data_IF_994414544992
#
_entry.id   IF_994414544992
#
_cell.length_a   1.000
_cell.length_b   1.000
_cell.length_c   1.000
_cell.angle_alpha   90.00
_cell.angle_beta   90.00
_cell.angle_gamma   90.00
#
_symmetry.space_group_name_H-M   'P 1'
#
loop_
_entity.id
_entity.type
_entity.pdbx_description
1 polymer ?
#
# COMPACT_ATOMS: atom_id res chain seq x y z
N UNK A 1 -7.80 -19.49 9.94
CA UNK A 1 -7.35 -19.06 9.20
C UNK A 1 -7.04 -19.42 8.20
N UNK A 2 -7.54 -19.15 6.52
CA UNK A 2 -6.76 -19.93 5.37
C UNK A 2 -4.92 -19.41 5.29
N UNK A 3 -4.20 -20.22 4.63
CA UNK A 3 -3.33 -19.34 4.24
C UNK A 3 -2.99 -18.73 3.21
N UNK A 4 -1.43 -17.55 3.76
CA UNK A 4 -2.39 -16.48 2.77
C UNK A 4 -1.45 -16.70 1.23
N UNK A 5 -2.03 -16.45 0.40
CA UNK A 5 -1.99 -16.92 -1.01
C UNK A 5 -1.57 -15.58 -2.10
N UNK A 6 -1.42 -14.67 -1.54
CA UNK A 6 -1.45 -12.92 -2.47
C UNK A 6 -0.82 -12.23 -1.43
N UNK A 7 -0.13 -11.40 -1.73
CA UNK A 7 0.77 -10.20 -1.33
C UNK A 7 1.04 -9.20 -2.67
N UNK A 8 0.46 -8.14 -2.09
CA UNK A 8 0.55 -6.24 -2.98
C UNK A 8 1.59 -5.41 -2.50
N UNK A 9 2.39 -5.57 -3.28
CA UNK A 9 3.81 -4.88 -2.74
C UNK A 9 3.86 -2.98 -3.51
N UNK A 10 4.08 -2.07 -3.16
CA UNK A 10 4.40 -0.92 -3.57
C UNK A 10 4.92 -0.07 -2.90
N UNK A 11 6.43 0.24 -3.25
CA UNK A 11 6.92 0.91 -2.08
C UNK A 11 8.00 1.88 -2.90
N UNK A 12 8.13 2.92 -2.22
CA UNK A 12 8.68 4.41 -2.61
C UNK A 12 10.18 3.85 -2.26
N UNK A 13 10.62 3.30 -0.56
CA UNK A 13 11.89 2.75 -0.26
C UNK A 13 11.71 1.46 -0.23
N UNK A 14 12.64 1.11 -0.96
CA UNK A 14 12.58 -0.59 -1.70
C UNK A 14 14.13 -1.43 -0.87
N UNK A 15 14.18 -0.90 0.34
CA UNK A 15 15.31 -1.39 1.06
C UNK A 15 14.84 -2.72 1.65
N UNK A 16 15.76 -3.90 1.52
CA UNK A 16 15.02 -5.25 1.96
C UNK A 16 14.03 -5.93 1.16
N UNK A 17 13.34 -5.25 -0.02
CA UNK A 17 12.03 -5.96 -0.49
C UNK A 17 12.98 -7.48 -1.04
N UNK A 18 13.95 -6.88 -1.60
CA UNK A 18 14.61 -8.41 -2.46
C UNK A 18 14.32 -9.29 -1.45
N UNK A 19 14.56 -10.01 -0.63
CA UNK A 19 14.93 -10.90 0.54
C UNK A 19 13.28 -11.56 1.16
N UNK A 20 12.51 -10.24 1.41
CA UNK A 20 11.40 -10.25 1.96
C UNK A 20 10.51 -11.34 0.46
N UNK A 21 10.12 -10.98 -0.49
CA UNK A 21 9.68 -11.34 -1.49
C UNK A 21 9.95 -12.54 -2.31
N UNK A 22 11.65 -12.81 -2.15
CA UNK A 22 11.82 -14.70 -2.61
C UNK A 22 11.60 -15.45 -1.57
N UNK A 23 11.58 -14.93 0.11
CA UNK A 23 10.52 -16.02 0.70
C UNK A 23 9.51 -15.68 0.62
N UNK A 24 8.59 -15.05 -0.06
CA UNK A 24 6.93 -15.14 -0.06
C UNK A 24 6.81 -15.91 -0.89
N UNK A 25 7.66 -15.84 -2.23
CA UNK A 25 7.54 -16.68 -3.07
C UNK A 25 7.93 -18.35 -2.80
N UNK A 26 9.08 -18.29 -2.09
CA UNK A 26 9.37 -20.04 -2.04
C UNK A 26 8.41 -20.34 -0.76
N UNK A 27 7.59 -19.81 -0.22
CA UNK A 27 6.14 -19.75 0.69
C UNK A 27 4.92 -20.37 -0.69
N UNK A 28 5.33 -20.36 -1.80
CA UNK A 28 3.90 -20.13 -2.84
C UNK A 28 3.16 -18.93 -3.01
N UNK A 29 3.60 -17.67 -2.63
CA UNK A 29 2.52 -16.56 -2.21
C UNK A 29 2.95 -15.67 -3.54
N UNK A 30 1.92 -15.80 -4.23
CA UNK A 30 1.83 -14.61 -5.61
C UNK A 30 2.01 -13.51 -5.15
N UNK A 31 2.92 -12.43 -5.88
CA UNK A 31 3.77 -11.17 -6.00
C UNK A 31 2.30 -10.16 -7.11
N UNK A 32 1.60 -9.57 -6.46
CA UNK A 32 1.31 -8.10 -6.85
C UNK A 32 2.20 -7.31 -6.97
N UNK A 33 2.63 -6.54 -7.92
CA UNK A 33 3.37 -5.81 -7.54
C UNK A 33 3.06 -3.85 -9.15
N UNK A 34 3.51 -2.71 -8.46
CA UNK A 34 3.35 -1.57 -10.12
C UNK A 34 4.78 -0.82 -9.94
N UNK A 35 4.92 -0.16 -11.14
CA UNK A 35 5.77 0.76 -11.19
C UNK A 35 7.41 0.49 -11.09
N UNK A 36 8.22 1.44 -9.97
CA UNK A 36 9.01 0.70 -10.11
C UNK A 36 9.62 -0.18 -8.62
N UNK A 37 8.52 -0.45 -8.24
CA UNK A 37 8.50 -1.97 -7.07
C UNK A 37 8.47 -3.19 -7.89
N UNK A 38 7.11 -3.24 -9.09
CA UNK A 38 7.46 -4.38 -10.03
C UNK A 38 9.14 -4.33 -10.64
N UNK A 39 9.22 -3.25 -11.11
CA UNK A 39 10.51 -3.61 -11.73
C UNK A 39 11.39 -3.92 -11.05
N UNK A 40 11.66 -3.46 -9.46
CA UNK A 40 12.89 -4.05 -9.00
C UNK A 40 12.98 -5.24 -8.53
N UNK A 41 11.61 -6.12 -8.63
CA UNK A 41 11.35 -7.59 -8.33
C UNK A 41 12.05 -8.53 -9.24
N UNK A 42 11.32 -8.06 -10.60
CA UNK A 42 11.42 -8.67 -11.60
C UNK A 42 12.94 -8.53 -11.92
N UNK A 43 13.96 -7.92 -11.65
CA UNK A 43 15.36 -7.54 -11.49
C UNK A 43 16.13 -8.56 -10.59
N UNK A 44 14.96 -8.75 -9.75
CA UNK A 44 15.69 -9.89 -8.83
C UNK A 44 15.53 -11.13 -8.92
N UNK A 45 14.47 -11.65 -10.63
CA UNK A 45 14.56 -12.63 -10.85
C UNK A 45 13.19 -13.28 -10.49
N UNK A 46 12.21 -12.15 -9.49
CA UNK A 46 10.84 -13.15 -9.34
C UNK A 46 9.91 -12.19 -10.13
N UNK A 47 9.10 -13.38 -10.44
CA UNK A 47 7.75 -13.58 -10.99
C UNK A 47 6.93 -12.71 -10.26
N UNK A 48 6.22 -11.34 -10.97
CA UNK A 48 5.19 -10.60 -9.98
C UNK A 48 4.06 -10.22 -11.08
N UNK A 49 2.78 -10.52 -10.89
CA UNK A 49 1.93 -10.15 -11.56
C UNK A 49 1.86 -8.36 -11.59
N UNK A 50 1.21 -7.63 -12.86
CA UNK A 50 0.92 -6.25 -12.44
C UNK A 50 -0.13 -5.50 -12.20
N UNK A 51 -0.38 -4.77 -11.34
CA UNK A 51 -1.67 -4.67 -10.49
C UNK A 51 -2.63 -4.22 -11.81
N UNK A 52 -2.14 -3.44 -12.76
CA UNK A 52 -2.95 -3.37 -14.12
C UNK A 52 -3.66 -5.03 -14.42
N UNK A 53 -2.75 -5.75 -14.79
CA UNK A 53 -3.38 -7.35 -15.08
C UNK A 53 -4.17 -7.78 -14.46
N UNK A 54 -3.66 -7.81 -13.13
CA UNK A 54 -5.17 -8.06 -11.84
C UNK A 54 -6.06 -7.29 -12.07
N UNK A 55 -6.19 -6.24 -12.18
CA UNK A 55 -7.08 -5.07 -12.34
C UNK A 55 -8.05 -5.22 -13.59
N UNK A 56 -7.01 -5.43 -14.72
CA UNK A 56 -7.92 -5.19 -16.12
C UNK A 56 -7.68 -3.85 -16.62
N UNK A 57 -7.02 -2.55 -16.04
CA UNK A 57 -7.23 -1.41 -16.26
C UNK A 57 -5.96 -1.00 -16.10
N UNK A 58 -5.28 -0.09 -17.12
CA UNK A 58 -4.14 0.64 -17.33
C UNK A 58 -4.13 1.67 -15.98
N UNK A 59 -2.79 1.75 -15.68
CA UNK A 59 -2.30 2.94 -15.06
C UNK A 59 -2.51 4.03 -15.95
N UNK A 60 -3.01 5.34 -15.21
CA UNK A 60 -3.59 6.38 -15.75
C UNK A 60 -3.35 7.51 -15.34
N UNK A 61 -3.22 9.06 -15.63
CA UNK A 61 -3.46 10.16 -14.88
C UNK A 61 -1.80 10.25 -14.31
N UNK A 62 -0.80 10.11 -14.72
CA UNK A 62 0.93 10.45 -14.50
C UNK A 62 1.15 9.23 -13.43
N UNK A 63 0.50 7.82 -13.36
CA UNK A 63 0.23 7.11 -11.97
C UNK A 63 -0.59 7.71 -11.09
N UNK A 64 -1.18 8.54 -11.05
CA UNK A 64 -1.98 9.14 -9.87
C UNK A 64 -3.09 8.05 -9.82
N UNK A 65 -3.50 7.24 -10.78
CA UNK A 65 -4.64 6.36 -11.22
C UNK A 65 -3.80 4.97 -11.31
N UNK A 66 -3.66 4.04 -10.04
CA UNK A 66 -3.08 2.73 -10.68
C UNK A 66 -3.91 1.66 -9.53
N UNK A 67 -3.87 2.04 -8.02
CA UNK A 67 -4.73 0.93 -7.17
C UNK A 67 -6.02 1.18 -6.82
N UNK A 68 -6.33 2.52 -6.85
CA UNK A 68 -7.55 2.72 -6.54
C UNK A 68 -8.82 2.31 -7.87
N UNK A 69 -8.93 0.94 -7.46
CA UNK A 69 -9.72 -0.31 -8.11
C UNK A 69 -10.62 -1.27 -6.80
N UNK A 70 -11.73 -1.40 -7.93
CA UNK A 70 -12.59 -2.27 -6.69
C UNK A 70 -12.07 -3.67 -6.54
N UNK A 71 -11.52 -4.21 -7.35
CA UNK A 71 -10.75 -5.42 -7.56
C UNK A 71 -9.51 -5.65 -6.58
N UNK A 72 -8.92 -4.49 -6.43
CA UNK A 72 -8.02 -4.25 -5.47
C UNK A 72 -8.43 -4.00 -3.96
N UNK A 73 -9.13 -3.26 -4.17
CA UNK A 73 -9.76 -2.37 -2.27
C UNK A 73 -11.05 -3.78 -2.09
N UNK A 74 -11.66 -4.25 -2.55
CA UNK A 74 -12.60 -5.26 -2.52
C UNK A 74 -11.50 -6.72 -2.15
N UNK A 75 -10.42 -6.82 -2.56
CA UNK A 75 -9.50 -8.01 -2.65
C UNK A 75 -9.04 -7.50 -0.90
N UNK A 76 -9.02 -6.35 -0.42
CA UNK A 76 -8.25 -6.12 0.94
C UNK A 76 -9.90 -6.13 1.87
N UNK A 77 -10.62 -5.36 1.78
CA UNK A 77 -11.79 -4.94 2.64
C UNK A 77 -12.78 -6.06 2.86
N UNK A 78 -13.31 -7.24 2.04
CA UNK A 78 -13.91 -8.19 2.38
C UNK A 78 -13.44 -8.79 3.17
N UNK A 79 -14.58 -8.84 4.21
CA UNK A 79 -14.37 -10.03 5.73
C UNK A 79 -14.50 -11.64 4.89
N UNK A 80 -13.69 -12.28 5.57
CA UNK A 80 -13.41 -13.75 4.77
C UNK A 80 -14.37 -14.40 5.43
N UNK A 81 -15.15 -14.43 6.47
CA UNK A 81 -16.24 -15.13 7.14
C UNK A 81 -17.52 -15.03 6.77
N UNK A 82 -17.66 -13.70 6.48
CA UNK A 82 -18.95 -12.78 6.20
C UNK A 82 -19.27 -13.88 4.41
N UNK A 83 -20.88 -14.35 4.92
CA UNK A 83 -20.96 -14.84 3.41
C UNK A 83 -21.16 -14.16 2.41
N UNK A 84 -21.85 -13.50 2.49
CA UNK A 84 -22.33 -12.25 1.54
C UNK A 84 -21.50 -11.49 1.30
N UNK A 85 -20.20 -10.94 1.75
CA UNK A 85 -19.27 -10.50 0.60
C UNK A 85 -18.84 -12.04 -0.24
N UNK A 86 -18.32 -12.64 0.34
CA UNK A 86 -17.96 -13.98 -0.09
C UNK A 86 -18.48 -14.06 -1.63
N UNK A 87 -20.08 -14.08 -1.74
CA UNK A 87 -20.98 -13.98 -2.60
C UNK A 87 -20.25 -13.29 -3.43
N UNK A 88 -20.43 -11.83 -3.51
CA UNK A 88 -19.98 -10.72 -4.05
C UNK A 88 -18.73 -10.47 -4.26
N UNK A 89 -17.42 -11.36 -4.10
CA UNK A 89 -16.46 -11.45 -4.04
C UNK A 89 -16.53 -12.36 -5.56
N UNK A 90 -17.22 -13.58 -5.53
CA UNK A 90 -17.08 -14.48 -6.42
C UNK A 90 -17.78 -13.56 -7.53
N UNK A 91 -19.17 -12.91 -7.56
CA UNK A 91 -19.81 -12.69 -8.65
C UNK A 91 -18.69 -11.67 -9.07
N UNK A 92 -18.28 -10.80 -8.96
CA UNK A 92 -17.59 -9.84 -9.21
C UNK A 92 -16.03 -10.51 -9.46
N UNK A 93 -16.05 -11.55 -9.54
CA UNK A 93 -14.17 -11.64 -9.43
C UNK A 93 -13.55 -11.18 -8.80
N UNK A 94 -13.17 -10.86 -7.87
CA UNK A 94 -12.59 -10.10 -6.51
C UNK A 94 -12.04 -11.37 -5.87
N UNK A 95 -10.70 -11.38 -5.85
CA UNK A 95 -9.67 -11.89 -5.24
C UNK A 95 -8.94 -11.37 -4.09
N UNK A 96 -8.71 -12.57 -3.07
CA UNK A 96 -8.56 -12.05 -1.80
C UNK A 96 -6.75 -11.26 -2.08
N UNK A 97 -6.79 -10.01 -1.31
CA UNK A 97 -5.13 -9.78 -1.27
C UNK A 97 -4.87 -9.88 0.51
N UNK A 98 -4.03 -10.75 1.19
CA UNK A 98 -3.73 -11.02 1.91
C UNK A 98 -2.53 -10.16 3.04
N UNK A 99 -1.26 -9.98 1.95
CA UNK A 99 -0.11 -9.09 2.35
C UNK A 99 -0.81 -7.59 1.90
N UNK A 100 -0.78 -6.31 2.19
CA UNK A 100 0.02 -4.99 1.75
C UNK A 100 1.21 -4.78 2.56
N UNK A 101 2.04 -4.71 1.66
CA UNK A 101 3.44 -3.79 1.77
C UNK A 101 3.81 -2.52 1.06
N UNK A 102 3.19 -1.63 2.10
CA UNK A 102 3.30 -0.11 1.47
C UNK A 102 4.25 0.67 2.29
N UNK A 103 5.19 1.30 2.01
CA UNK A 103 5.69 2.20 2.96
C UNK A 103 5.27 3.69 2.28
N UNK A 104 4.93 5.08 3.16
CA UNK A 104 4.91 6.31 2.75
C UNK A 104 6.22 7.25 2.30
N UNK A 105 6.48 7.32 1.34
CA UNK A 105 7.88 8.04 1.96
C UNK A 105 8.12 9.26 0.29
N UNK A 106 7.03 10.33 0.29
CA UNK A 106 7.64 11.38 -0.48
C UNK A 106 7.10 12.72 0.56
N UNK A 107 6.18 13.56 1.14
CA UNK A 107 6.06 13.99 1.71
C UNK A 107 6.68 14.99 2.46
N UNK A 108 7.19 14.58 3.36
CA UNK A 108 7.74 15.46 4.62
C UNK A 108 9.18 15.80 3.74
N UNK A 109 10.13 15.33 3.21
CA UNK A 109 11.11 15.12 2.56
C UNK A 109 11.10 15.85 1.34
N UNK A 110 9.90 16.03 0.43
CA UNK A 110 9.70 16.74 -1.03
C UNK A 110 9.41 18.08 -0.26
N UNK A 111 9.05 18.13 0.40
CA UNK A 111 8.81 19.74 1.23
C UNK A 111 9.80 20.40 2.16
N UNK A 112 10.61 19.65 2.32
CA UNK A 112 11.81 19.96 3.47
C UNK A 112 13.01 21.18 2.24
N UNK A 113 12.76 21.08 0.95
CA UNK A 113 13.12 21.71 -0.08
C UNK A 113 12.32 23.40 0.34
N UNK A 114 13.59 24.11 0.92
CA UNK A 114 13.19 25.72 0.66
C UNK A 114 12.49 26.42 -0.32
N UNK A 115 12.85 25.48 -1.77
CA UNK A 115 12.04 25.67 -3.06
C UNK A 115 10.60 25.41 -3.44
N UNK A 116 10.60 24.37 -2.39
CA UNK A 116 9.04 23.75 -2.78
C UNK A 116 7.92 24.27 -2.91
N UNK A 117 7.55 24.75 -4.28
CA UNK A 117 6.31 24.94 -4.66
C UNK A 117 5.09 24.63 -4.44
N UNK A 118 3.75 25.07 -4.28
CA UNK A 118 2.53 24.70 -4.04
C UNK A 118 1.91 23.46 -5.08
N UNK A 119 2.73 23.76 -6.28
CA UNK A 119 2.36 22.46 -7.27
C UNK A 119 3.33 21.59 -6.92
N UNK A 120 4.46 21.64 -6.71
CA UNK A 120 5.40 20.32 -6.51
C UNK A 120 4.84 19.78 -4.64
N UNK A 121 4.65 20.31 -4.13
CA UNK A 121 3.72 19.92 -2.81
C UNK A 121 2.35 19.54 -3.11
N UNK A 122 1.44 19.23 -3.81
CA UNK A 122 0.13 18.82 -4.43
C UNK A 122 0.34 17.90 -5.09
N UNK A 123 1.90 17.88 -6.06
CA UNK A 123 1.71 16.19 -6.83
C UNK A 123 2.29 15.11 -5.66
N UNK A 124 3.19 15.66 -4.88
CA UNK A 124 4.33 14.83 -3.99
C UNK A 124 2.83 13.84 -3.07
N UNK A 125 1.80 14.50 -2.70
CA UNK A 125 0.38 14.10 -2.08
C UNK A 125 0.14 12.86 -2.51
N UNK A 126 0.57 11.66 -1.88
CA UNK A 126 0.05 10.27 -1.96
C UNK A 126 -1.52 9.47 -1.73
N UNK A 127 -2.05 9.31 -2.90
CA UNK A 127 -3.93 9.00 -2.02
C UNK A 127 -3.88 7.73 -2.31
N UNK A 128 -3.41 6.92 -3.16
CA UNK A 128 -3.03 5.76 -3.64
C UNK A 128 -2.90 4.67 -2.26
N UNK A 129 -1.28 4.81 -2.06
CA UNK A 129 -1.24 4.48 -0.69
C UNK A 129 -1.94 4.67 0.50
N UNK A 130 -1.66 5.59 1.14
CA UNK A 130 -2.44 5.53 2.41
C UNK A 130 -4.06 5.05 2.33
N UNK A 131 -4.68 5.10 1.08
CA UNK A 131 -5.89 4.35 0.59
C UNK A 131 -5.93 2.67 0.84
N UNK A 132 -4.47 2.44 0.28
CA UNK A 132 -4.65 1.30 0.45
C UNK A 132 -4.04 0.58 1.75
N UNK A 133 -3.41 1.19 2.68
CA UNK A 133 -2.91 1.21 4.19
C UNK A 133 -3.86 1.11 5.23
N UNK A 134 -5.35 2.21 4.77
CA UNK A 134 -6.22 2.36 5.44
C UNK A 134 -6.94 0.96 5.49
N UNK A 135 -7.17 0.84 4.05
CA UNK A 135 -8.17 -0.36 4.04
C UNK A 135 -7.80 -2.23 4.74
N UNK A 136 -6.27 -1.92 4.33
CA UNK A 136 -5.60 -2.88 4.66
C UNK A 136 -5.46 -3.12 6.70
N UNK A 137 -5.58 -1.95 7.16
CA UNK A 137 -5.40 -1.83 8.73
C UNK A 137 -6.69 -2.09 9.19
N UNK A 138 -7.99 -1.35 8.36
CA UNK A 138 -9.22 -1.43 8.63
C UNK A 138 -9.75 -3.22 8.87
N UNK A 139 -9.19 -4.03 7.87
CA UNK A 139 -9.58 -5.42 8.01
C UNK A 139 -8.57 -5.79 8.48
N UNK A 140 -8.14 -5.66 9.80
CA UNK A 140 -6.72 -6.61 10.25
C UNK A 140 -6.96 -7.84 10.67
N UNK A 141 -8.42 -7.99 10.99
CA UNK A 141 -8.57 -9.46 11.33
C UNK A 141 -8.41 -10.54 10.20
N UNK A 142 -8.76 -10.18 9.03
CA UNK A 142 -7.94 -10.78 7.31
C UNK A 142 -6.88 -10.59 6.78
N UNK A 143 -6.22 -9.08 7.12
CA UNK A 143 -5.02 -8.74 6.08
C UNK A 143 -4.31 -8.24 6.80
N UNK A 144 -2.83 -8.25 7.04
CA UNK A 144 -1.69 -8.21 7.18
C UNK A 144 -0.70 -7.10 5.97
N UNK A 145 -0.80 -5.44 7.14
CA UNK A 145 -0.23 -5.01 6.61
C UNK A 145 1.55 -4.03 6.91
N UNK A 146 2.20 -4.05 6.26
CA UNK A 146 3.37 -3.93 6.57
C UNK A 146 3.97 -2.28 5.75
N UNK A 147 4.27 -1.60 7.15
CA UNK A 147 5.10 -0.30 6.62
C UNK A 147 6.37 -0.23 6.57
N UNK A 148 6.93 -0.96 7.32
CA UNK A 148 8.51 -0.83 7.87
C UNK A 148 9.37 -2.49 7.70
N UNK A 149 10.26 -2.16 6.87
CA UNK A 149 11.02 -3.55 6.87
C UNK A 149 11.81 -4.32 8.13
N UNK A 150 11.56 -3.42 9.59
CA UNK A 150 11.79 -3.63 10.33
C UNK A 150 10.72 -5.26 10.67
N UNK A 151 9.72 -4.72 10.73
CA UNK A 151 8.69 -6.35 10.58
C UNK A 151 8.62 -7.20 9.84
N UNK A 152 9.55 -7.32 9.16
CA UNK A 152 9.79 -8.19 7.70
C UNK A 152 9.64 -9.88 8.55
N UNK A 153 10.40 -9.53 9.22
CA UNK A 153 11.33 -11.17 9.66
C UNK A 153 10.23 -12.00 11.01
N UNK A 154 9.56 -10.99 11.62
CA UNK A 154 8.16 -11.51 12.49
C UNK A 154 6.95 -12.16 11.58
N UNK A 155 7.00 -11.24 10.25
CA UNK A 155 6.18 -11.84 9.35
C UNK A 155 6.09 -13.38 9.08
N UNK A 156 7.12 -13.12 8.31
CA UNK A 156 7.99 -14.22 7.48
C UNK A 156 8.26 -15.36 8.24
N UNK A 157 8.44 -15.08 9.53
CA UNK A 157 8.35 -16.53 10.77
C UNK A 157 7.34 -16.98 11.06
N UNK A 158 5.65 -16.35 11.29
CA UNK A 158 4.99 -16.46 11.58
C UNK A 158 4.24 -17.30 10.55
N UNK A 159 4.45 -16.56 9.39
CA UNK A 159 3.43 -17.13 7.84
C UNK A 159 4.50 -18.62 8.24
N UNK A 160 5.69 -18.70 7.82
CA UNK A 160 6.89 -20.35 7.98
C UNK A 160 5.93 -21.19 9.09
N UNK A 161 5.53 -20.83 9.96
CA UNK A 161 5.37 -21.50 10.95
C UNK A 161 3.71 -22.17 11.17
N UNK A 162 2.87 -21.15 10.69
CA UNK A 162 1.19 -21.27 10.67
C UNK A 162 1.05 -20.95 9.22
N UNK A 163 1.29 -21.08 8.73
CA UNK A 163 0.87 -20.15 7.26
C UNK A 163 0.08 -19.31 7.22
N UNK A 164 0.11 -18.25 7.85
CA UNK A 164 -0.66 -17.18 8.20
C UNK A 164 0.16 -16.36 9.38
N UNK A 165 -0.29 -14.97 9.65
CA UNK A 165 0.57 -13.70 11.07
C UNK A 165 -0.79 -14.72 12.13
N UNK A 166 -0.19 -13.81 13.14
CA UNK A 166 -1.15 -13.91 14.44
C UNK A 166 -2.12 -12.63 14.01
N UNK A 167 -3.29 -13.00 14.75
CA UNK A 167 -4.19 -11.79 15.07
C UNK A 167 -3.82 -10.46 15.88
N UNK A 168 -2.60 -11.03 16.80
CA UNK A 168 -1.66 -9.99 17.76
C UNK A 168 -0.78 -9.10 16.96
N UNK A 169 -0.15 -9.57 15.89
CA UNK A 169 0.84 -9.33 15.23
C UNK A 169 0.12 -8.38 13.99
N UNK A 170 -1.25 -8.87 13.53
CA UNK A 170 -1.76 -7.68 12.57
C UNK A 170 -2.48 -6.86 13.23
N UNK A 171 -2.95 -6.92 14.25
CA UNK A 171 -3.46 -5.66 15.10
C UNK A 171 -2.55 -4.90 15.43
N UNK A 172 -1.22 -5.30 15.61
CA UNK A 172 -0.15 -4.21 16.32
C UNK A 172 0.66 -3.33 15.00
N UNK A 173 0.36 -3.86 13.56
CA UNK A 173 0.37 -3.71 12.95
C UNK A 173 -0.68 -2.64 12.45
N UNK A 174 -2.05 -3.21 11.74
CA UNK A 174 -2.81 -1.79 11.93
C UNK A 174 -2.33 -0.59 12.65
N UNK A 175 -2.17 -0.85 14.11
CA UNK A 175 -1.98 0.03 14.85
C UNK A 175 -0.93 1.04 14.08
N UNK A 176 0.52 0.99 14.08
CA UNK A 176 1.25 1.14 13.03
C UNK A 176 1.03 2.17 12.02
N UNK A 177 0.13 1.93 10.93
CA UNK A 177 -0.95 2.35 10.00
C UNK A 177 -1.23 3.57 10.30
N UNK A 178 -2.16 3.40 11.13
CA UNK A 178 -3.03 4.70 11.51
C UNK A 178 -2.05 5.80 12.21
N UNK A 179 -1.07 5.07 13.22
CA UNK A 179 -0.09 6.16 13.11
C UNK A 179 0.71 6.67 12.29
N UNK A 180 1.03 6.25 11.31
CA UNK A 180 1.94 6.70 10.29
C UNK A 180 0.80 7.75 9.23
N UNK A 181 -0.10 7.35 9.17
CA UNK A 181 -1.23 7.56 8.24
C UNK A 181 -1.78 9.24 8.93
N UNK A 182 -1.89 9.14 9.83
CA UNK A 182 -2.13 10.15 10.89
C UNK A 182 -1.07 11.64 10.83
N UNK A 183 0.30 10.95 11.20
CA UNK A 183 1.48 12.02 10.64
C UNK A 183 1.49 12.47 9.37
N UNK A 184 1.51 11.52 8.01
CA UNK A 184 1.52 12.11 7.17
C UNK A 184 0.21 13.51 6.83
N UNK A 185 -1.00 12.87 7.05
CA UNK A 185 -2.01 13.96 6.72
C UNK A 185 -1.71 15.05 7.88
N UNK A 186 -1.06 15.02 8.75
CA UNK A 186 -0.73 16.52 9.84
C UNK A 186 0.62 17.03 9.01
N UNK A 187 1.17 16.39 8.41
CA UNK A 187 2.23 17.03 7.27
C UNK A 187 1.56 17.79 6.50
N UNK A 188 0.87 17.40 5.92
CA UNK A 188 0.04 18.03 4.58
C UNK A 188 -0.72 19.13 5.45
N UNK A 189 -1.53 19.02 6.27
CA UNK A 189 -2.31 19.97 7.20
C UNK A 189 -1.37 21.09 6.96
N UNK A 190 -0.01 21.16 7.83
CA UNK A 190 0.46 21.73 8.68
C UNK A 190 1.82 22.87 7.38
N UNK A 191 1.76 22.01 6.12
CA UNK A 191 2.48 22.35 5.12
C UNK A 191 1.25 23.47 4.27
N UNK A 192 0.29 22.87 3.97
CA UNK A 192 -0.89 23.74 3.29
C UNK A 192 -1.26 25.21 4.36
N UNK A 193 -1.68 24.63 5.38
CA UNK A 193 -1.65 26.19 6.69
C UNK A 193 -0.94 27.20 6.98
N UNK A 194 0.24 27.22 5.30
CA UNK A 194 1.68 28.22 5.63
C UNK A 194 0.90 29.09 4.26
N UNK A 195 0.82 28.45 3.41
CA UNK A 195 0.29 29.17 1.86
C UNK A 195 -0.59 30.12 2.33
N UNK A 196 -0.11 31.52 2.19
CA UNK A 196 -0.83 32.43 1.64
C UNK A 196 -1.77 32.84 0.63
N UNK A 197 -2.59 32.66 0.57
CA UNK A 197 -3.66 32.90 -0.92
C UNK A 197 -3.59 34.13 -1.54
N UNK A 198 -3.56 35.06 -1.00
CA UNK A 198 -3.41 36.36 -1.28
C UNK A 198 -1.94 37.39 -2.28
N UNK A 199 -0.74 35.98 -1.63
CA UNK A 199 0.89 36.25 -2.07
C UNK A 199 1.26 35.38 -3.02
N UNK A 200 0.73 34.24 -2.46
CA UNK A 200 0.84 33.15 -3.58
C UNK A 200 1.12 32.79 -4.92
N UNK A 201 2.11 32.83 -5.97
CA UNK A 201 1.54 33.13 -7.19
C UNK A 201 0.90 31.63 -8.25
N UNK A 202 0.34 30.58 -7.47
CA UNK A 202 -0.08 29.94 -7.92
C UNK A 202 -1.55 30.10 -8.26
N UNK A 203 -2.23 31.37 -7.59
CA UNK A 203 -3.52 31.39 -7.19
C UNK A 203 -3.81 33.11 -8.15
N UNK A 204 -2.42 33.37 -9.13
CA UNK A 204 -1.97 34.66 -9.87
C UNK A 204 -3.52 34.75 -11.20
N UNK A 205 -4.51 35.44 -11.25
CA UNK A 205 -5.11 35.13 -12.07
C UNK A 205 -6.89 34.83 -11.67
N UNK A 206 -6.57 34.56 -10.22
CA UNK A 206 -7.94 34.52 -9.51
C UNK A 206 -8.43 35.67 -9.15
#
# INVERSE_FOLDING_TARGET
>A
MKKIERALISLTDKSGIEGFATELVELGIELLSTGGTAKKLRDSGLTVMDVSEFTGFPEMLDGRVKTLHPLVHGGILNQRENEEHRKQCAEHGIKNIDIIAVNLYAFEKTVADPNCSLADAIENIDIGGPTMLRAAAKNFNDVTVIVDPADYPVVLQEIKEGGNTTLKTRFRLAAKVFALTSKYDTAISAWLDKVDVDSNSYFSGE
#
